data_IF_883143829312
#
_entry.id   IF_883143829312
#
_cell.length_a   1.000
_cell.length_b   1.000
_cell.length_c   1.000
_cell.angle_alpha   90.00
_cell.angle_beta   90.00
_cell.angle_gamma   90.00
#
_symmetry.space_group_name_H-M   'P 1'
#
loop_
_entity.id
_entity.type
_entity.pdbx_description
1 polymer ?
#
# COMPACT_ATOMS: atom_id res chain seq x y z
N UNK A 1 -15.65 -4.86 -10.82
CA UNK A 1 -14.15 -5.14 -9.28
C UNK A 1 -14.14 -4.08 -8.71
N UNK A 2 -14.56 -4.09 -7.43
CA UNK A 2 -14.02 -2.89 -6.60
C UNK A 2 -12.75 -2.80 -6.24
N UNK A 3 -11.89 -1.55 -6.47
CA UNK A 3 -10.86 -1.86 -5.79
C UNK A 3 -10.78 -0.50 -4.56
N UNK A 4 -10.74 -1.11 -3.43
CA UNK A 4 -10.35 -0.46 -2.01
C UNK A 4 -8.80 -0.53 -1.39
N UNK A 5 -8.26 1.19 -1.29
CA UNK A 5 -7.54 1.03 -0.26
C UNK A 5 -7.12 1.64 1.16
N UNK A 6 -6.02 1.39 1.61
CA UNK A 6 -5.49 2.11 3.24
C UNK A 6 -4.31 2.06 2.81
N UNK A 7 -3.82 3.05 3.50
CA UNK A 7 -2.17 3.25 3.84
C UNK A 7 -2.15 3.50 5.45
N UNK A 8 -1.09 3.10 6.24
CA UNK A 8 -0.48 3.53 7.68
C UNK A 8 0.89 4.60 6.96
N UNK A 9 0.63 5.50 8.03
CA UNK A 9 1.70 6.65 8.45
C UNK A 9 3.14 6.57 9.37
N UNK A 10 3.94 6.96 8.69
CA UNK A 10 4.90 6.89 9.72
C UNK A 10 5.00 7.03 11.23
N UNK A 11 4.33 8.27 11.94
CA UNK A 11 3.97 8.69 13.25
C UNK A 11 2.92 7.65 14.13
N UNK A 12 2.72 6.72 13.51
CA UNK A 12 1.59 6.01 14.21
C UNK A 12 0.14 6.94 14.18
N UNK A 13 -0.50 6.68 13.19
CA UNK A 13 -1.61 7.15 12.57
C UNK A 13 -2.62 6.91 14.14
N UNK A 14 -3.66 7.59 13.41
CA UNK A 14 -5.03 7.38 14.77
C UNK A 14 -5.08 5.81 14.38
N UNK A 15 -5.73 5.15 15.72
CA UNK A 15 -6.94 4.15 15.77
C UNK A 15 -7.04 3.73 14.35
N UNK A 16 -7.14 2.72 13.94
CA UNK A 16 -7.34 2.17 12.63
C UNK A 16 -7.47 3.48 11.31
N UNK A 17 -6.81 3.95 11.24
CA UNK A 17 -6.05 5.07 10.17
C UNK A 17 -5.81 4.06 8.88
N UNK A 18 -5.68 2.59 9.18
CA UNK A 18 -5.15 1.88 7.77
C UNK A 18 -6.82 1.66 7.35
N UNK A 19 -7.92 1.79 7.65
CA UNK A 19 -9.06 1.16 7.17
C UNK A 19 -9.97 2.66 7.03
N UNK A 20 -9.48 4.21 7.20
CA UNK A 20 -10.21 5.18 6.87
C UNK A 20 -10.72 5.30 5.34
N UNK A 21 -10.27 4.95 4.96
CA UNK A 21 -10.71 5.47 3.09
C UNK A 21 -11.29 4.29 2.30
N UNK A 22 -11.27 2.73 2.82
CA UNK A 22 -11.85 1.40 2.48
C UNK A 22 -13.08 1.93 3.19
N UNK A 23 -13.22 1.86 4.70
CA UNK A 23 -14.66 1.93 5.01
C UNK A 23 -15.60 3.23 4.17
N UNK A 24 -14.41 4.49 4.44
CA UNK A 24 -15.62 5.60 3.48
C UNK A 24 -16.16 5.53 2.15
N UNK A 25 -15.67 4.36 1.26
CA UNK A 25 -16.02 3.70 0.44
C UNK A 25 -16.84 2.41 0.63
N UNK A 26 -17.01 1.61 1.33
CA UNK A 26 -17.74 0.32 1.75
C UNK A 26 -19.14 0.89 2.21
N UNK A 27 -19.33 2.27 2.89
CA UNK A 27 -20.34 2.50 3.66
C UNK A 27 -21.52 3.11 2.25
N UNK A 28 -20.73 3.43 1.18
CA UNK A 28 -21.34 4.01 0.06
C UNK A 28 -22.04 2.91 -0.54
N UNK A 29 -21.83 1.63 -0.32
CA UNK A 29 -22.39 0.01 -1.42
C UNK A 29 -23.51 -0.46 -0.88
N UNK A 30 -23.32 -0.05 0.24
CA UNK A 30 -24.72 -0.70 1.08
C UNK A 30 -25.41 0.12 2.53
N UNK A 31 -26.86 -0.08 2.33
CA UNK A 31 -27.13 0.41 3.59
C UNK A 31 -26.64 0.35 4.95
N UNK A 32 -26.49 1.24 6.36
CA UNK A 32 -26.35 1.01 7.37
C UNK A 32 -27.85 0.87 8.65
N UNK A 33 -27.69 0.30 9.22
CA UNK A 33 -27.94 0.52 10.59
C UNK A 33 -27.23 1.46 11.19
N UNK A 34 -27.99 1.72 12.85
CA UNK A 34 -27.13 3.08 13.38
C UNK A 34 -26.33 2.60 14.08
N UNK A 35 -26.41 1.81 14.69
CA UNK A 35 -25.14 0.77 15.02
C UNK A 35 -23.86 0.16 14.17
N UNK A 36 -23.82 -0.08 12.94
CA UNK A 36 -22.67 -0.16 11.85
C UNK A 36 -22.79 1.25 11.66
N UNK A 37 -23.32 2.30 11.52
CA UNK A 37 -22.84 3.67 11.25
C UNK A 37 -21.91 4.23 12.46
N UNK A 38 -22.62 3.78 13.36
CA UNK A 38 -21.59 4.24 14.62
C UNK A 38 -20.23 3.92 15.42
N UNK A 39 -20.32 2.53 14.97
CA UNK A 39 -18.77 1.53 14.85
C UNK A 39 -17.82 2.40 13.93
N UNK A 40 -18.24 1.95 12.31
CA UNK A 40 -17.63 3.04 11.54
C UNK A 40 -17.32 4.64 11.23
N UNK A 41 -18.15 5.31 12.33
CA UNK A 41 -17.75 6.46 12.37
C UNK A 41 -16.41 6.76 13.41
N UNK A 42 -16.52 6.47 14.34
CA UNK A 42 -15.07 5.83 15.04
C UNK A 42 -13.55 5.55 14.41
N UNK A 43 -13.71 4.55 12.83
CA UNK A 43 -13.04 4.38 12.43
C UNK A 43 -12.51 5.44 11.03
N UNK A 44 -13.71 5.99 10.57
CA UNK A 44 -13.49 7.00 9.78
C UNK A 44 -14.67 7.82 9.54
N UNK A 45 -13.53 9.11 9.61
CA UNK A 45 -14.56 10.72 10.05
C UNK A 45 -14.97 11.01 9.07
N UNK A 46 -16.49 12.23 9.20
CA UNK A 46 -16.96 12.57 8.30
C UNK A 46 -18.24 11.73 7.76
N UNK A 47 -18.48 10.29 8.49
CA UNK A 47 -19.38 9.38 7.40
C UNK A 47 -21.34 10.22 7.79
N UNK A 48 -21.31 10.89 8.83
CA UNK A 48 -22.53 11.71 8.73
C UNK A 48 -23.16 12.30 7.48
N UNK A 49 -21.88 13.13 7.23
CA UNK A 49 -22.04 14.07 5.68
C UNK A 49 -22.38 12.71 4.15
N UNK A 50 -21.68 11.68 4.09
CA UNK A 50 -21.72 10.48 3.19
C UNK A 50 -22.53 9.98 3.39
N UNK A 51 -23.07 9.87 4.05
CA UNK A 51 -24.55 8.64 4.68
C UNK A 51 -25.81 10.02 4.68
N UNK A 52 -25.67 11.21 4.67
CA UNK A 52 -26.56 12.58 4.60
C UNK A 52 -27.94 12.15 5.66
N UNK A 53 -26.86 11.69 6.94
CA UNK A 53 -27.96 11.64 8.08
C UNK A 53 -27.36 11.98 9.35
N UNK A 54 -27.66 11.72 10.38
CA UNK A 54 -27.09 12.08 11.67
C UNK A 54 -26.89 10.37 12.23
N UNK A 55 -25.54 10.02 12.95
CA UNK A 55 -24.96 8.96 13.37
C UNK A 55 -25.21 9.12 14.91
N UNK A 56 -26.03 8.13 15.40
CA UNK A 56 -26.07 8.38 17.41
C UNK A 56 -24.73 7.68 17.67
N UNK A 57 -24.59 8.72 18.43
CA UNK A 57 -23.09 8.29 19.88
C UNK A 57 -23.34 6.72 20.17
N UNK A 58 -22.33 6.13 20.37
CA UNK A 58 -22.63 4.87 20.87
C UNK A 58 -21.65 5.09 22.26
N UNK A 59 -22.09 4.28 23.36
CA UNK A 59 -21.04 4.00 23.88
C UNK A 59 -21.22 2.24 24.65
N UNK A 60 -19.96 1.76 24.01
CA UNK A 60 -19.33 0.79 24.05
C UNK A 60 -17.88 0.11 24.55
N UNK A 61 -17.99 -0.54 25.71
CA UNK A 61 -16.42 -0.96 26.07
C UNK A 61 -15.26 -1.08 25.03
N UNK A 62 -14.19 -0.68 25.27
CA UNK A 62 -12.84 -0.94 24.15
C UNK A 62 -13.19 -2.83 23.62
N UNK A 63 -13.04 -3.61 24.35
CA UNK A 63 -12.96 -5.06 23.82
C UNK A 63 -14.46 -5.19 23.17
N UNK A 64 -15.20 -4.86 23.76
CA UNK A 64 -16.77 -5.42 22.77
C UNK A 64 -17.03 -4.51 21.21
N UNK A 65 -16.52 -2.96 21.62
CA UNK A 65 -16.04 -2.27 20.28
C UNK A 65 -15.97 -2.94 19.05
N UNK A 66 -14.35 -3.39 19.46
CA UNK A 66 -13.43 -4.20 18.51
C UNK A 66 -14.05 -4.93 18.23
N UNK A 67 -14.67 -5.91 18.65
CA UNK A 67 -15.13 -6.96 17.99
C UNK A 67 -16.46 -7.06 17.27
N UNK A 68 -17.18 -6.04 17.58
CA UNK A 68 -18.39 -5.57 17.11
C UNK A 68 -18.20 -4.92 15.75
N UNK A 69 -16.93 -4.12 15.90
CA UNK A 69 -15.88 -3.26 14.70
C UNK A 69 -15.76 -4.07 13.75
N UNK A 70 -15.17 -5.55 14.27
CA UNK A 70 -14.60 -6.78 13.27
C UNK A 70 -15.72 -7.16 12.66
N UNK A 71 -16.81 -7.79 13.08
CA UNK A 71 -18.05 -8.23 12.41
C UNK A 71 -18.39 -6.99 11.65
N UNK A 72 -19.01 -6.08 11.94
CA UNK A 72 -19.29 -5.10 10.79
C UNK A 72 -18.39 -5.18 9.69
N UNK A 73 -17.36 -4.80 9.87
CA UNK A 73 -16.19 -4.83 8.63
C UNK A 73 -16.74 -5.94 7.81
N UNK A 74 -16.21 -7.19 8.47
CA UNK A 74 -16.43 -8.31 7.82
C UNK A 74 -17.92 -8.25 7.17
N UNK A 75 -19.02 -8.19 7.83
CA UNK A 75 -20.05 -8.24 7.15
C UNK A 75 -20.46 -7.13 5.96
N UNK A 76 -19.41 -6.11 5.56
CA UNK A 76 -19.99 -4.84 4.50
C UNK A 76 -18.81 -5.71 3.43
N UNK A 77 -17.92 -6.30 3.74
CA UNK A 77 -17.30 -6.99 2.85
C UNK A 77 -17.82 -7.88 1.98
N UNK A 78 -18.70 -8.77 3.00
CA UNK A 78 -19.99 -10.02 2.91
C UNK A 78 -21.04 -9.26 1.74
N UNK A 79 -21.60 -8.22 1.66
CA UNK A 79 -22.18 -7.45 1.19
C UNK A 79 -22.08 -6.91 -0.40
N UNK A 80 -21.10 -6.86 -0.61
CA UNK A 80 -20.29 -6.81 -1.74
C UNK A 80 -20.61 -7.43 -2.95
N UNK A 81 -21.48 -6.75 -3.67
CA UNK A 81 -21.98 -7.70 -4.64
C UNK A 81 -21.04 -8.17 -6.19
N UNK A 82 -20.05 -7.78 -6.16
CA UNK A 82 -18.75 -7.44 -6.52
C UNK A 82 -17.68 -8.11 -5.99
N UNK A 83 -16.47 -9.06 -6.80
CA UNK A 83 -14.96 -9.28 -6.09
C UNK A 83 -14.77 -7.79 -5.73
N UNK A 84 -13.92 -7.56 -4.73
CA UNK A 84 -13.17 -6.39 -4.13
C UNK A 84 -11.41 -6.60 -4.37
N UNK A 85 -10.75 -6.23 -4.60
CA UNK A 85 -9.24 -6.33 -4.23
C UNK A 85 -9.01 -4.97 -3.28
N UNK A 86 -8.43 -5.35 -1.97
CA UNK A 86 -8.17 -4.52 -0.64
C UNK A 86 -6.67 -4.28 -0.63
N UNK A 87 -6.34 -2.99 -1.30
CA UNK A 87 -4.64 -2.58 -1.49
C UNK A 87 -4.12 -2.07 0.17
N UNK A 88 -3.11 -2.80 0.98
CA UNK A 88 -2.86 -2.37 2.10
C UNK A 88 -1.55 -1.37 2.00
N UNK A 89 -1.12 -0.05 2.54
CA UNK A 89 0.02 0.08 2.11
C UNK A 89 1.01 0.09 3.28
N UNK A 90 2.10 0.53 3.72
CA UNK A 90 3.13 0.87 5.00
C UNK A 90 2.40 -0.53 6.02
N UNK A 91 2.36 -1.09 5.96
CA UNK A 91 1.69 -2.10 7.64
C UNK A 91 2.42 -2.26 8.36
N UNK A 92 3.78 -1.81 8.17
CA UNK A 92 5.17 -1.70 9.47
C UNK A 92 4.60 -0.46 10.13
N UNK A 93 3.76 0.27 9.96
CA UNK A 93 3.58 1.76 10.59
C UNK A 93 1.86 1.42 11.02
N UNK A 94 1.57 0.53 10.86
CA UNK A 94 -0.11 0.24 11.09
C UNK A 94 -0.44 -0.03 12.92
N UNK A 95 -1.07 0.45 12.86
CA UNK A 95 -1.60 0.77 14.54
C UNK A 95 -2.22 -0.84 15.01
N UNK A 96 -2.21 -1.46 16.05
CA UNK A 96 -2.09 -2.67 16.50
C UNK A 96 -3.52 -2.84 16.35
N UNK A 97 -4.32 -2.41 16.50
CA UNK A 97 -6.30 -2.37 16.20
C UNK A 97 -6.61 -2.24 14.70
N UNK A 98 -5.55 -1.60 14.09
CA UNK A 98 -5.64 -2.25 12.64
C UNK A 98 -4.98 -3.46 12.42
N UNK A 99 -4.32 -3.66 12.71
CA UNK A 99 -3.59 -5.00 12.49
C UNK A 99 -4.31 -6.30 12.62
N UNK A 100 -5.52 -6.15 13.74
CA UNK A 100 -6.31 -6.80 14.26
C UNK A 100 -7.00 -7.18 13.54
N UNK A 101 -8.04 -5.57 13.24
CA UNK A 101 -9.34 -6.16 12.48
C UNK A 101 -8.61 -6.96 11.22
N UNK A 102 -7.00 -6.37 10.37
CA UNK A 102 -7.19 -7.49 9.16
C UNK A 102 -6.72 -8.75 9.13
N UNK A 103 -6.16 -9.07 10.94
CA UNK A 103 -6.08 -10.76 10.90
C UNK A 103 -7.27 -11.16 10.88
N UNK A 104 -8.51 -10.75 11.46
CA UNK A 104 -9.53 -11.25 11.59
C UNK A 104 -10.12 -11.31 9.68
N UNK A 105 -10.28 -10.20 9.56
CA UNK A 105 -10.87 -10.28 7.65
C UNK A 105 -10.47 -10.71 6.87
N UNK A 106 -8.50 -10.99 7.33
CA UNK A 106 -8.07 -12.63 6.61
C UNK A 106 -8.20 -13.61 6.79
N UNK A 107 -8.79 -14.23 8.21
CA UNK A 107 -9.31 -15.31 8.30
C UNK A 107 -10.65 -15.60 7.58
N UNK A 108 -11.38 -14.63 7.49
CA UNK A 108 -12.85 -14.70 6.95
C UNK A 108 -12.75 -14.45 5.02
N UNK A 109 -11.59 -14.03 4.70
CA UNK A 109 -11.59 -13.98 3.61
C UNK A 109 -11.41 -14.73 2.52
N UNK A 110 -11.85 -16.12 3.02
CA UNK A 110 -11.32 -17.61 2.19
C UNK A 110 -12.92 -17.94 1.53
N UNK A 111 -13.77 -16.95 2.31
CA UNK A 111 -15.29 -16.91 1.93
C UNK A 111 -15.78 -16.14 1.64
N UNK A 112 -15.26 -15.24 0.90
CA UNK A 112 -15.85 -13.40 0.52
C UNK A 112 -15.16 -13.57 -0.36
N UNK A 113 -15.80 -12.90 -1.77
CA UNK A 113 -14.70 -12.62 -2.92
C UNK A 113 -14.20 -11.62 -2.75
N UNK A 114 -13.10 -11.52 -1.52
CA UNK A 114 -11.73 -10.54 -1.51
C UNK A 114 -10.44 -10.74 -1.81
N UNK A 115 -9.99 -10.14 -2.37
CA UNK A 115 -8.29 -10.27 -2.31
C UNK A 115 -7.92 -9.51 -1.40
N UNK A 116 -6.91 -9.73 -0.50
CA UNK A 116 -6.45 -8.89 0.13
C UNK A 116 -4.56 -8.87 -0.14
N UNK A 117 -4.62 -7.46 -0.43
CA UNK A 117 -2.99 -7.01 -0.56
C UNK A 117 -2.43 -6.22 -0.31
N UNK A 118 -1.33 -6.78 0.85
CA UNK A 118 -0.53 -6.08 1.92
C UNK A 118 1.00 -5.83 1.71
N UNK A 119 1.69 -4.67 1.50
CA UNK A 119 2.53 -4.37 1.46
C UNK A 119 3.56 -3.70 3.13
N UNK A 120 4.84 -4.04 2.97
CA UNK A 120 5.37 -3.59 4.12
C UNK A 120 6.35 -3.71 3.87
N UNK A 121 7.60 -3.63 4.90
CA UNK A 121 8.89 -3.56 5.16
C UNK A 121 9.61 -4.59 5.44
N UNK A 122 9.95 -5.26 5.34
CA UNK A 122 10.54 -6.86 6.18
C UNK A 122 11.68 -6.58 7.50
N UNK A 123 13.03 -5.56 7.23
CA UNK A 123 13.32 -5.27 7.83
C UNK A 123 12.74 -4.43 9.08
N UNK A 124 12.00 -3.68 9.32
CA UNK A 124 11.19 -2.76 9.97
C UNK A 124 9.69 -3.71 11.06
N UNK A 125 9.66 -5.25 9.79
CA UNK A 125 8.83 -5.36 10.92
C UNK A 125 8.68 -6.64 10.38
N UNK A 126 9.80 -7.74 10.87
CA UNK A 126 9.85 -9.06 10.34
C UNK A 126 8.68 -10.22 10.93
N UNK A 127 8.09 -9.73 11.88
CA UNK A 127 7.27 -10.34 12.70
C UNK A 127 5.61 -10.79 12.56
N UNK A 128 5.98 -9.01 11.43
CA UNK A 128 4.14 -8.90 10.97
C UNK A 128 2.99 -10.01 10.12
N UNK A 129 3.92 -11.02 9.42
CA UNK A 129 3.37 -12.03 8.54
C UNK A 129 2.89 -13.03 9.88
N UNK A 130 3.18 -13.14 10.88
CA UNK A 130 2.80 -14.30 11.59
C UNK A 130 2.05 -13.56 12.85
N UNK A 131 2.28 -12.41 12.70
CA UNK A 131 1.09 -11.17 13.56
C UNK A 131 -0.63 -11.42 13.16
N UNK A 132 -0.18 -11.36 11.55
CA UNK A 132 -1.40 -11.76 10.62
C UNK A 132 -1.96 -13.32 10.67
N UNK A 133 -1.42 -14.09 11.21
CA UNK A 133 -2.08 -15.61 11.10
C UNK A 133 -0.79 -16.38 10.05
N UNK A 134 -0.25 -16.00 9.67
CA UNK A 134 1.32 -16.51 8.65
C UNK A 134 0.53 -16.44 7.48
N UNK A 135 0.53 -15.28 6.94
CA UNK A 135 -0.13 -15.15 5.27
C UNK A 135 0.77 -15.20 4.75
N UNK A 136 0.08 -15.93 3.08
CA UNK A 136 1.44 -15.64 2.20
C UNK A 136 2.30 -14.37 2.21
N UNK A 137 3.58 -14.70 2.08
CA UNK A 137 4.94 -13.75 1.61
C UNK A 137 5.24 -13.90 0.40
N UNK A 138 4.95 -13.01 -0.74
CA UNK A 138 5.74 -12.98 -1.91
C UNK A 138 7.19 -11.84 -1.03
N UNK A 139 8.38 -12.15 -1.17
CA UNK A 139 9.68 -11.41 -1.02
C UNK A 139 9.82 -10.72 -2.37
N UNK A 140 9.87 -9.36 -2.50
CA UNK A 140 10.37 -8.40 -3.10
C UNK A 140 11.69 -8.05 -3.32
N UNK A 141 12.71 -9.04 -4.32
CA UNK A 141 13.99 -8.52 -3.73
C UNK A 141 14.50 -7.54 -4.46
N UNK A 142 16.02 -7.38 -4.51
CA UNK A 142 16.66 -6.59 -4.97
C UNK A 142 16.65 -6.93 -6.78
N UNK A 143 16.37 -5.99 -7.57
CA UNK A 143 16.84 -6.38 -9.56
C UNK A 143 17.70 -6.64 -9.62
N UNK A 144 18.11 -8.13 -10.38
CA UNK A 144 19.15 -9.18 -10.52
C UNK A 144 20.04 -8.19 -12.13
N UNK A 145 20.70 -8.32 -12.86
CA UNK A 145 21.26 -7.73 -13.63
C UNK A 145 20.34 -7.57 -14.81
N UNK A 146 19.96 -8.74 -15.04
CA UNK A 146 19.08 -8.92 -16.28
C UNK A 146 17.39 -8.48 -16.34
N UNK A 147 17.36 -7.92 -14.74
CA UNK A 147 16.09 -7.44 -14.58
C UNK A 147 16.07 -6.03 -14.64
N UNK A 148 17.69 -5.23 -14.05
CA UNK A 148 17.94 -4.48 -14.66
C UNK A 148 18.20 -3.87 -15.82
N UNK A 149 18.71 -4.25 -16.44
CA UNK A 149 19.07 -4.40 -18.06
C UNK A 149 17.13 -4.53 -19.16
N UNK A 150 16.52 -5.25 -18.71
CA UNK A 150 15.10 -5.01 -19.22
C UNK A 150 14.23 -4.36 -18.67
N UNK A 151 14.38 -3.47 -17.42
CA UNK A 151 13.79 -2.39 -16.96
C UNK A 151 14.22 -0.92 -17.88
N UNK A 152 15.68 -1.11 -17.88
CA UNK A 152 16.60 -0.23 -18.55
C UNK A 152 15.85 -0.27 -20.34
N UNK A 153 15.69 -0.90 -20.59
CA UNK A 153 15.54 -1.48 -21.79
C UNK A 153 14.02 -0.88 -22.42
N UNK A 154 13.53 -1.11 -21.11
CA UNK A 154 11.51 -0.73 -21.28
C UNK A 154 11.32 0.88 -21.42
N UNK A 155 12.53 1.22 -20.66
CA UNK A 155 12.21 2.83 -20.23
C UNK A 155 13.06 3.97 -21.27
N UNK A 156 13.84 3.24 -21.73
CA UNK A 156 14.86 3.82 -22.78
C UNK A 156 15.09 3.55 -24.17
N UNK A 157 14.50 2.54 -24.43
CA UNK A 157 14.67 1.66 -26.05
C UNK A 157 15.66 1.61 -25.81
N UNK A 158 16.38 0.72 -27.44
CA UNK A 158 17.22 0.52 -27.90
C UNK A 158 18.58 1.82 -27.97
N UNK A 159 18.06 3.09 -28.39
CA UNK A 159 18.67 4.24 -28.44
C UNK A 159 19.35 4.55 -27.49
N UNK A 160 18.43 4.98 -26.10
CA UNK A 160 18.75 5.02 -25.10
C UNK A 160 20.09 4.37 -24.15
N UNK A 161 20.23 2.83 -24.73
CA UNK A 161 20.76 1.50 -24.02
C UNK A 161 22.10 1.49 -24.35
N UNK A 162 23.37 1.47 -23.36
CA UNK A 162 24.59 0.96 -23.51
C UNK A 162 24.95 0.56 -22.44
N UNK A 163 25.94 -0.49 -22.84
CA UNK A 163 26.85 -1.22 -21.03
C UNK A 163 27.34 -0.57 -20.11
N UNK A 164 27.95 0.71 -20.77
CA UNK A 164 28.24 1.53 -19.99
C UNK A 164 27.72 2.40 -18.71
N UNK A 165 26.09 2.47 -19.41
CA UNK A 165 25.20 2.84 -18.43
C UNK A 165 24.33 1.70 -17.66
N UNK A 166 24.25 0.42 -18.32
CA UNK A 166 23.79 -0.32 -17.40
C UNK A 166 24.57 -0.85 -16.23
N UNK A 167 26.46 -0.42 -16.64
CA UNK A 167 27.13 -1.11 -15.66
C UNK A 167 27.22 0.21 -14.51
N UNK A 168 26.77 1.12 -14.76
CA UNK A 168 26.82 2.54 -13.92
C UNK A 168 25.14 2.30 -12.97
N UNK A 169 23.96 2.22 -13.68
CA UNK A 169 22.77 1.90 -13.39
C UNK A 169 23.03 0.72 -12.12
N UNK A 170 23.83 -0.49 -12.19
CA UNK A 170 23.92 -1.26 -11.46
C UNK A 170 24.51 -0.97 -10.37
N UNK A 171 25.75 -0.77 -9.96
CA UNK A 171 26.35 -0.18 -9.42
C UNK A 171 26.16 0.84 -8.35
N UNK A 172 25.44 1.90 -9.11
CA UNK A 172 24.57 2.99 -8.48
C UNK A 172 23.11 2.82 -7.71
N UNK A 173 22.46 1.88 -8.39
CA UNK A 173 21.02 1.91 -7.40
C UNK A 173 21.24 0.00 -6.90
N UNK A 174 22.29 0.05 -7.08
CA UNK A 174 22.16 -1.62 -6.46
C UNK A 174 21.33 -2.75 -6.18
N UNK A 175 20.63 -2.22 -7.54
CA UNK A 175 19.11 -3.15 -7.77
C UNK A 175 17.98 -2.73 -7.43
N UNK A 176 18.10 -1.82 -6.33
CA UNK A 176 16.87 -0.63 -6.31
C UNK A 176 16.08 -0.02 -7.61
N UNK A 177 14.51 -0.59 -7.22
CA UNK A 177 14.16 -0.11 -8.57
C UNK A 177 14.16 1.04 -8.68
N UNK A 178 13.25 1.98 -7.47
CA UNK A 178 13.40 2.66 -6.78
C UNK A 178 14.64 3.93 -7.38
N UNK A 179 15.80 3.58 -7.37
CA UNK A 179 16.98 4.32 -6.74
C UNK A 179 17.36 4.57 -8.93
N UNK A 180 16.73 2.84 -9.51
CA UNK A 180 17.28 3.13 -10.56
C UNK A 180 16.75 4.36 -11.42
N UNK A 181 15.07 4.09 -11.56
CA UNK A 181 14.19 5.16 -12.06
C UNK A 181 14.86 6.49 -11.84
N UNK A 182 14.93 6.30 -10.40
CA UNK A 182 15.12 8.07 -10.08
C UNK A 182 16.41 8.01 -10.61
N UNK A 183 17.63 7.06 -10.72
CA UNK A 183 19.06 7.89 -12.11
C UNK A 183 18.68 7.97 -13.43
N UNK A 184 17.99 6.67 -13.74
CA UNK A 184 17.91 7.04 -15.14
C UNK A 184 17.01 8.45 -15.28
N UNK A 185 15.90 9.20 -14.49
CA UNK A 185 15.23 10.12 -14.57
C UNK A 185 16.97 11.45 -14.81
N UNK A 186 17.18 11.36 -13.57
CA UNK A 186 18.05 12.58 -13.72
C UNK A 186 19.03 13.34 -14.46
N UNK A 187 19.39 11.31 -15.54
CA UNK A 187 20.64 11.54 -16.12
C UNK A 187 19.83 12.28 -17.48
N UNK A 188 17.91 11.56 -17.42
CA UNK A 188 17.30 12.02 -18.74
C UNK A 188 17.03 14.06 -18.42
N UNK A 189 17.07 14.24 -17.08
CA UNK A 189 17.53 15.74 -16.92
C UNK A 189 18.35 16.61 -17.50
N UNK A 190 19.56 16.00 -17.39
CA UNK A 190 20.98 16.23 -17.50
C UNK A 190 21.30 16.14 -19.33
N UNK A 191 20.99 15.34 -19.72
CA UNK A 191 20.98 14.84 -21.18
C UNK A 191 19.85 15.68 -21.99
N UNK A 192 19.06 16.10 -21.71
CA UNK A 192 17.81 17.02 -22.32
C UNK A 192 16.69 15.75 -22.72
N UNK A 193 17.16 14.65 -23.38
CA UNK A 193 15.99 13.63 -23.66
C UNK A 193 16.38 12.24 -23.60
N UNK A 194 15.94 10.96 -23.40
CA UNK A 194 15.74 9.77 -23.21
C UNK A 194 16.81 9.15 -23.18
N UNK A 195 16.60 8.76 -25.02
CA UNK A 195 17.03 8.74 -26.19
C UNK A 195 18.68 9.05 -26.27
N UNK A 196 19.30 10.40 -25.14
CA UNK A 196 20.37 10.58 -25.79
C UNK A 196 21.48 10.38 -24.11
N UNK A 197 20.80 9.63 -23.06
CA UNK A 197 21.66 9.10 -21.73
C UNK A 197 22.92 8.33 -21.96
N UNK A 198 22.43 7.58 -22.82
CA UNK A 198 23.50 6.52 -23.49
C UNK A 198 24.69 7.36 -23.78
N UNK A 199 24.35 8.60 -24.33
CA UNK A 199 25.58 9.24 -25.08
C UNK A 199 25.85 10.22 -24.51
N UNK A 200 25.24 10.40 -23.06
CA UNK A 200 25.89 11.74 -22.69
C UNK A 200 26.93 11.32 -21.01
N UNK A 201 27.60 11.90 -20.79
CA UNK A 201 29.36 11.88 -19.62
C UNK A 201 28.24 11.38 -18.85
N UNK A 202 28.52 9.83 -18.05
CA UNK A 202 27.85 9.29 -16.96
C UNK A 202 28.31 10.62 -15.65
N UNK A 203 28.07 10.79 -14.32
CA UNK A 203 28.51 11.71 -13.72
C UNK A 203 28.51 10.89 -12.39
N UNK A 204 29.34 10.22 -11.89
CA UNK A 204 29.35 9.35 -10.50
C UNK A 204 28.70 10.74 -9.18
N UNK A 205 27.86 9.91 -8.29
CA UNK A 205 27.04 10.29 -7.37
C UNK A 205 25.79 11.76 -7.80
N UNK A 206 25.26 11.29 -9.19
CA UNK A 206 23.99 12.12 -9.57
C UNK A 206 22.58 11.39 -9.17
N UNK A 207 22.37 11.54 -7.67
CA UNK A 207 21.18 11.12 -7.12
C UNK A 207 20.58 12.67 -6.81
N UNK A 208 19.49 12.83 -7.22
CA UNK A 208 18.55 13.22 -6.95
C UNK A 208 18.53 13.81 -5.70
N UNK A 209 17.73 14.68 -5.05
CA UNK A 209 18.16 14.96 -3.75
C UNK A 209 17.18 13.93 -2.81
N UNK A 210 16.74 13.24 -2.79
CA UNK A 210 15.30 12.43 -1.70
C UNK A 210 16.04 10.91 -1.26
N UNK A 211 16.72 10.37 -1.69
CA UNK A 211 17.02 9.04 -1.85
C UNK A 211 17.63 8.79 -0.29
N UNK A 212 17.70 9.61 0.88
CA UNK A 212 18.27 9.12 1.91
C UNK A 212 17.63 9.55 3.42
N UNK A 213 16.24 9.12 3.06
CA UNK A 213 15.12 9.32 4.01
C UNK A 213 14.47 8.12 4.84
#
# INVERSE_FOLDING_TARGET
MLVLRGQSLREGGPPYALWHTAVRRLVLAAPLDDLEAGLLAAVASGLERLLDRPIPAISIDAPTFQKQLSVTLTALFRRQRQPVLLLLEDLQWAPPESLALLAELAAAAAHLPLLILGAYRDDEAPDLPRRLGGLPVLKIGRLQAAEISQLCLAMLGEAGYSPALLAYLQKESEGNAFFLVELVRALAEAAGQLDQIGQAALTPGLLPGGARQ
#
